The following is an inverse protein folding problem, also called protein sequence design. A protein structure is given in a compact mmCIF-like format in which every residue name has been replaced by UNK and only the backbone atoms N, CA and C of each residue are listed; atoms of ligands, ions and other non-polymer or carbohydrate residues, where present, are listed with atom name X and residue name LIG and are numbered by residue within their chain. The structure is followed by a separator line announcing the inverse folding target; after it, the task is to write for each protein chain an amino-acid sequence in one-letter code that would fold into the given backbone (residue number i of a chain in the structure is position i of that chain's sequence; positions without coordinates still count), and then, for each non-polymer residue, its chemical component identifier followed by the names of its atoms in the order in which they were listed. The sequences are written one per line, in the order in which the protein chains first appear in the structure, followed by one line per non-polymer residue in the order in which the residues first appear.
data_IF_822083063490
#
_entry.id   IF_822083063490
#
_cell.length_a   1.000
_cell.length_b   1.000
_cell.length_c   1.000
_cell.angle_alpha   90.00
_cell.angle_beta   90.00
_cell.angle_gamma   90.00
#
_symmetry.space_group_name_H-M   'P 1'
#
loop_
_entity.id
_entity.type
_entity.pdbx_description
1 polymer ?
#
# COMPACT_ATOMS: atom_id res chain seq x y z
N UNK A 1 8.72 -77.59 -15.37
CA UNK A 1 7.99 -76.35 -15.42
C UNK A 1 8.98 -74.70 -15.57
N UNK A 2 8.42 -73.81 -15.96
CA UNK A 2 9.43 -72.52 -16.31
C UNK A 2 8.63 -71.63 -15.53
N UNK A 3 9.02 -71.04 -14.65
CA UNK A 3 8.87 -69.79 -13.98
C UNK A 3 8.93 -68.58 -15.01
N UNK A 4 7.76 -67.41 -15.15
CA UNK A 4 7.70 -66.39 -15.53
C UNK A 4 8.27 -65.34 -14.19
N UNK A 5 9.10 -64.77 -14.45
CA UNK A 5 9.29 -63.56 -13.28
C UNK A 5 8.70 -62.31 -14.28
N UNK A 6 7.41 -61.75 -13.60
CA UNK A 6 6.57 -60.27 -14.21
C UNK A 6 7.53 -59.14 -13.42
N UNK A 7 8.50 -59.17 -14.59
CA UNK A 7 9.16 -57.33 -13.78
C UNK A 7 7.93 -56.10 -13.86
N UNK A 8 7.46 -55.85 -13.33
CA UNK A 8 6.48 -54.46 -12.87
C UNK A 8 7.31 -53.53 -13.30
N UNK A 9 7.61 -52.39 -14.00
CA UNK A 9 8.83 -51.33 -13.95
C UNK A 9 7.61 -50.02 -12.90
N UNK A 10 8.09 -49.81 -11.88
CA UNK A 10 7.06 -48.55 -11.27
C UNK A 10 8.11 -47.72 -11.98
N UNK A 11 6.74 -46.54 -12.71
CA UNK A 11 7.14 -45.47 -13.46
C UNK A 11 7.08 -44.34 -12.54
N UNK A 12 7.98 -44.46 -11.51
CA UNK A 12 8.22 -42.80 -10.45
C UNK A 12 8.23 -41.62 -10.82
N UNK A 13 6.71 -40.84 -11.60
CA UNK A 13 6.32 -39.31 -11.91
C UNK A 13 7.28 -38.68 -10.11
N UNK A 14 8.05 -37.84 -10.86
CA UNK A 14 8.35 -37.11 -10.05
C UNK A 14 7.71 -35.97 -10.04
N UNK A 15 7.07 -35.00 -9.15
CA UNK A 15 6.42 -34.00 -9.42
C UNK A 15 6.86 -32.58 -8.89
N UNK A 16 7.78 -31.81 -10.15
CA UNK A 16 8.27 -30.79 -9.75
C UNK A 16 7.78 -29.83 -9.05
N UNK A 17 7.57 -29.63 -7.90
CA UNK A 17 6.88 -28.66 -7.05
C UNK A 17 8.08 -27.42 -7.23
N UNK A 18 7.38 -26.47 -8.28
CA UNK A 18 7.72 -25.12 -8.86
C UNK A 18 7.16 -24.52 -7.13
N UNK A 19 8.07 -23.38 -6.88
CA UNK A 19 7.45 -22.60 -5.55
C UNK A 19 6.56 -21.83 -6.56
N UNK A 20 5.28 -21.93 -5.58
CA UNK A 20 4.21 -20.34 -6.13
C UNK A 20 5.10 -19.24 -5.21
N UNK A 21 5.16 -18.34 -6.30
CA UNK A 21 5.21 -17.10 -6.63
C UNK A 21 4.25 -16.19 -5.75
N UNK A 22 4.77 -15.84 -4.34
CA UNK A 22 3.72 -15.25 -3.17
C UNK A 22 2.87 -13.77 -3.96
N UNK A 23 2.20 -14.17 -4.94
CA UNK A 23 1.70 -12.93 -5.79
C UNK A 23 0.59 -12.31 -4.70
N UNK A 24 1.26 -11.12 -4.72
CA UNK A 24 0.47 -10.25 -4.21
C UNK A 24 -1.83 -10.52 -3.55
N UNK A 25 -1.96 -10.48 -2.89
CA UNK A 25 -3.31 -11.02 -2.42
C UNK A 25 -4.24 -10.06 -2.79
N UNK A 26 -5.32 -9.85 -3.47
CA UNK A 26 -6.19 -8.82 -3.81
C UNK A 26 -7.14 -8.70 -1.99
N UNK A 27 -7.43 -7.27 -1.90
CA UNK A 27 -7.86 -7.15 -0.29
C UNK A 27 -7.66 -6.17 0.15
N UNK A 28 -8.26 -5.98 1.52
CA UNK A 28 -7.95 -4.68 2.26
C UNK A 28 -6.35 -4.33 2.96
N UNK A 29 -5.79 -3.36 3.10
CA UNK A 29 -4.43 -3.61 3.53
C UNK A 29 -4.74 -2.61 4.74
N UNK A 30 -4.34 -2.98 5.73
CA UNK A 30 -3.74 -1.45 6.93
C UNK A 30 -2.03 -1.41 6.10
N UNK A 31 -2.32 -0.07 6.02
CA UNK A 31 -0.67 0.86 5.95
C UNK A 31 0.14 1.14 7.07
N UNK A 32 1.31 1.20 7.01
CA UNK A 32 2.25 1.73 8.24
C UNK A 32 3.34 2.59 7.72
N UNK A 33 3.96 3.60 8.40
CA UNK A 33 5.14 4.10 7.91
C UNK A 33 6.31 3.25 7.30
N UNK A 34 7.08 3.19 6.80
CA UNK A 34 7.95 2.81 5.77
C UNK A 34 9.60 2.94 6.78
N UNK A 35 10.18 1.56 7.72
CA UNK A 35 11.50 2.04 8.12
C UNK A 35 12.33 2.77 7.70
N UNK A 36 12.70 3.00 6.27
CA UNK A 36 13.45 3.88 5.60
C UNK A 36 12.89 5.05 4.96
N UNK A 37 12.22 5.62 5.46
CA UNK A 37 11.79 6.94 5.15
C UNK A 37 12.86 7.92 5.15
N UNK A 38 13.19 8.97 4.43
CA UNK A 38 14.66 9.61 4.16
C UNK A 38 14.09 10.86 5.24
N UNK A 39 13.39 11.31 5.46
CA UNK A 39 13.14 11.80 7.14
C UNK A 39 12.31 11.64 7.85
N UNK A 40 13.62 10.64 8.36
CA UNK A 40 12.52 10.22 9.87
C UNK A 40 13.88 10.30 11.05
N UNK A 41 13.52 11.47 12.10
CA UNK A 41 12.30 11.82 12.50
C UNK A 41 11.28 13.08 11.73
N UNK A 42 10.34 13.29 11.77
CA UNK A 42 9.28 12.05 12.08
C UNK A 42 8.69 11.26 10.85
N UNK A 43 8.21 9.64 11.42
CA UNK A 43 8.35 9.00 10.47
C UNK A 43 7.18 8.98 9.75
N UNK A 44 6.96 8.84 8.37
CA UNK A 44 5.88 8.41 7.46
C UNK A 44 5.59 7.36 6.34
N UNK A 45 4.15 7.89 5.92
CA UNK A 45 3.69 6.89 5.01
C UNK A 45 3.41 7.67 4.06
N UNK A 46 3.39 9.05 4.28
CA UNK A 46 3.37 9.97 2.52
C UNK A 46 4.28 11.14 3.21
N UNK A 47 4.70 11.89 2.18
CA UNK A 47 4.96 12.99 2.21
C UNK A 47 4.69 14.03 1.06
N UNK A 48 4.40 15.01 1.56
CA UNK A 48 4.06 16.25 0.72
C UNK A 48 4.81 17.70 0.91
N UNK A 49 5.66 17.97 0.15
CA UNK A 49 6.51 19.09 0.22
C UNK A 49 5.73 20.32 -0.39
N UNK A 50 5.69 21.48 0.53
CA UNK A 50 4.69 22.62 -0.43
C UNK A 50 3.49 22.23 -0.65
N UNK A 51 2.91 21.58 0.66
CA UNK A 51 1.21 21.62 0.49
C UNK A 51 0.96 22.94 1.39
N UNK A 52 1.95 23.48 2.10
CA UNK A 52 1.65 25.39 2.19
C UNK A 52 3.09 25.65 2.15
N UNK A 53 2.87 26.82 1.95
CA UNK A 53 4.01 27.62 1.87
C UNK A 53 3.99 28.60 3.24
N UNK A 54 4.47 28.25 4.40
CA UNK A 54 4.42 28.80 5.57
C UNK A 54 5.96 29.64 6.07
N UNK A 55 7.23 29.01 5.23
CA UNK A 55 8.29 29.99 5.92
C UNK A 55 8.66 30.82 4.69
N UNK A 56 8.27 30.74 3.49
CA UNK A 56 8.87 31.41 2.23
C UNK A 56 10.07 30.13 1.98
N UNK A 57 9.98 29.50 2.03
CA UNK A 57 11.32 28.20 2.51
C UNK A 57 10.72 27.16 1.87
N UNK A 58 11.10 25.62 1.86
CA UNK A 58 10.45 24.69 1.32
C UNK A 58 10.54 23.93 2.38
N UNK A 59 8.77 24.46 2.91
CA UNK A 59 8.04 23.71 3.64
C UNK A 59 7.85 21.93 3.79
N UNK A 60 8.36 21.34 4.52
CA UNK A 60 7.62 19.44 4.21
C UNK A 60 6.84 19.13 4.98
N UNK A 61 5.85 18.49 4.71
CA UNK A 61 4.92 17.97 5.39
C UNK A 61 4.84 16.48 5.18
N UNK A 62 4.64 15.79 6.23
CA UNK A 62 4.74 14.25 6.55
C UNK A 62 3.29 13.78 7.59
N UNK A 63 3.35 12.47 7.20
CA UNK A 63 1.83 11.90 7.87
C UNK A 63 2.53 10.75 8.23
N UNK A 64 2.13 10.54 9.44
CA UNK A 64 2.71 9.72 10.42
C UNK A 64 1.14 8.20 9.85
N UNK A 65 0.93 7.48 9.84
CA UNK A 65 0.35 6.10 9.42
C UNK A 65 -0.03 5.77 10.98
N UNK A 66 1.53 4.71 11.32
CA UNK A 66 1.34 4.30 12.62
C UNK A 66 0.25 5.16 13.96
N UNK A 67 0.59 6.67 14.22
CA UNK A 67 0.10 7.69 15.01
C UNK A 67 -1.35 6.84 15.38
N UNK A 68 -1.58 7.33 16.76
CA UNK A 68 -2.70 6.55 17.43
C UNK A 68 -4.73 7.62 16.94
N UNK A 69 -4.18 8.51 16.19
CA UNK A 69 -4.93 9.13 15.33
C UNK A 69 -5.42 8.67 13.92
N UNK A 70 -4.01 7.74 13.65
CA UNK A 70 -4.48 7.64 12.02
C UNK A 70 -4.95 6.18 11.83
N UNK A 71 -5.66 6.25 10.83
CA UNK A 71 -6.23 4.95 9.91
C UNK A 71 -6.09 4.86 8.96
N UNK A 72 -4.99 4.83 8.02
CA UNK A 72 -4.87 4.52 6.76
C UNK A 72 -4.85 2.97 6.24
N UNK A 73 -5.62 3.40 4.73
CA UNK A 73 -6.13 1.52 4.73
C UNK A 73 -6.09 1.62 3.32
N UNK A 74 -5.34 0.92 2.10
CA UNK A 74 -5.44 -0.16 0.72
C UNK A 74 -6.01 -0.37 0.53
N UNK A 75 -7.09 -0.27 -0.72
CA UNK A 75 -8.09 -1.86 -1.23
C UNK A 75 -7.51 -1.65 -2.51
N UNK A 76 -6.75 -3.29 -2.54
CA UNK A 76 -6.32 -3.49 -4.23
C UNK A 76 -7.73 -4.93 -4.72
N UNK A 77 -8.09 -4.64 -6.11
CA UNK A 77 -8.86 -5.43 -6.58
C UNK A 77 -8.77 -5.67 -7.94
N UNK A 78 -7.94 -6.97 -7.97
CA UNK A 78 -7.44 -7.29 -9.33
C UNK A 78 -8.37 -7.12 -10.69
N UNK A 79 -9.62 -7.62 -9.96
CA UNK A 79 -10.45 -7.83 -11.23
C UNK A 79 -11.15 -6.61 -11.37
N UNK A 80 -11.00 -5.38 -11.12
CA UNK A 80 -11.73 -4.22 -11.40
C UNK A 80 -10.39 -3.53 -11.88
N UNK A 81 -8.92 -3.56 -11.90
CA UNK A 81 -7.93 -3.00 -11.72
C UNK A 81 -7.36 -1.85 -11.15
N UNK A 82 -8.21 -1.81 -10.01
CA UNK A 82 -7.85 -0.76 -8.93
C UNK A 82 -6.87 -0.61 -7.87
N UNK A 83 -6.42 0.40 -7.32
CA UNK A 83 -6.12 0.67 -6.08
C UNK A 83 -6.44 1.87 -5.41
N UNK A 84 -7.02 1.97 -4.36
CA UNK A 84 -7.36 2.88 -3.30
C UNK A 84 -6.99 3.38 -2.20
N UNK A 85 -6.14 3.77 -1.84
CA UNK A 85 -5.15 4.24 -0.94
C UNK A 85 -6.22 5.16 -0.15
N UNK A 86 -6.94 5.48 0.87
CA UNK A 86 -7.81 5.82 1.75
C UNK A 86 -8.07 5.93 2.89
N UNK A 87 -7.93 7.02 3.84
CA UNK A 87 -8.12 7.18 5.75
C UNK A 87 -7.64 8.45 5.97
N UNK A 88 -7.71 8.03 7.46
CA UNK A 88 -7.14 9.39 8.18
C UNK A 88 -5.41 9.59 8.59
N UNK A 89 -4.78 10.56 8.32
CA UNK A 89 -3.52 10.08 9.25
C UNK A 89 -3.50 11.27 9.92
N UNK A 90 -2.65 11.40 11.02
CA UNK A 90 -1.91 12.42 11.96
C UNK A 90 -0.46 13.18 11.25
N UNK A 91 -0.65 13.88 11.26
CA UNK A 91 0.58 15.04 10.22
C UNK A 91 0.46 16.44 10.53
N UNK A 92 1.64 16.70 10.42
CA UNK A 92 1.88 18.71 9.89
C UNK A 92 3.11 18.88 9.14
N UNK A 93 3.49 19.97 9.16
CA UNK A 93 4.46 20.79 8.74
C UNK A 93 5.93 19.82 9.55
N UNK A 94 7.07 19.38 9.28
CA UNK A 94 7.86 18.76 9.31
C UNK A 94 9.08 19.40 9.73
N UNK A 95 9.32 19.72 11.29
CA UNK A 95 10.68 20.27 11.28
C UNK A 95 12.05 19.38 12.21
N UNK A 96 11.94 18.29 11.86
CA UNK A 96 13.31 17.80 11.49
C UNK A 96 13.34 16.54 12.90
N UNK A 97 12.42 16.90 13.57
CA UNK A 97 12.33 16.61 15.11
C UNK A 97 10.58 15.68 15.59
N UNK A 98 10.12 16.39 14.80
CA UNK A 98 8.57 16.56 14.57
C UNK A 98 7.61 17.02 14.22
N UNK A 99 6.94 17.68 14.73
CA UNK A 99 5.58 18.51 13.91
C UNK A 99 5.74 20.31 14.17
N UNK A 100 5.87 20.89 13.78
CA UNK A 100 5.61 22.17 14.25
C UNK A 100 4.20 22.23 15.24
N UNK A 101 4.48 23.05 16.47
CA UNK A 101 3.19 23.44 16.92
C UNK A 101 2.35 24.37 16.24
N UNK A 102 1.65 24.48 15.39
CA UNK A 102 1.09 25.75 14.57
C UNK A 102 -0.43 24.82 13.83
N UNK A 103 -0.98 25.69 13.17
CA UNK A 103 -2.60 25.47 12.84
C UNK A 103 -2.59 24.01 11.87
N UNK A 104 -0.91 23.69 11.20
CA UNK A 104 -1.15 22.73 10.12
C UNK A 104 -1.20 21.34 11.27
N UNK A 105 -0.89 21.33 12.29
CA UNK A 105 -0.58 20.00 13.07
C UNK A 105 -2.13 19.45 13.10
N UNK A 106 -2.30 18.34 12.67
CA UNK A 106 -3.83 17.04 12.90
C UNK A 106 -4.45 16.47 12.21
N UNK A 107 -5.36 16.04 12.11
CA UNK A 107 -5.87 14.99 11.34
C UNK A 107 -6.52 15.48 10.12
N UNK A 108 -5.51 14.64 8.89
CA UNK A 108 -5.58 14.88 7.51
C UNK A 108 -6.64 13.34 6.91
N UNK A 109 -7.44 13.70 6.13
CA UNK A 109 -8.18 12.92 5.02
C UNK A 109 -7.66 13.08 3.99
N UNK A 110 -8.19 11.53 3.43
CA UNK A 110 -6.89 11.49 2.28
C UNK A 110 -7.71 10.27 1.65
N UNK A 111 -7.57 10.20 0.50
CA UNK A 111 -8.88 9.41 -0.77
C UNK A 111 -8.30 9.51 -2.17
N UNK A 112 -7.18 8.47 -2.57
CA UNK A 112 -6.97 8.53 -3.80
C UNK A 112 -6.92 7.11 -4.63
N UNK A 113 -7.60 7.26 -5.75
CA UNK A 113 -7.93 6.11 -6.15
C UNK A 113 -6.82 6.00 -8.20
N UNK A 114 -6.28 4.81 -8.03
CA UNK A 114 -5.62 4.62 -9.05
C UNK A 114 -6.77 3.50 -9.83
N UNK A 115 -6.98 3.96 -10.91
CA UNK A 115 -8.02 3.02 -12.01
C UNK A 115 -7.99 2.85 -13.64
N UNK A 116 -6.61 3.66 -13.76
CA UNK A 116 -5.72 3.18 -14.85
C UNK A 116 -4.54 2.74 -14.73
N UNK A 117 -4.10 1.79 -15.59
CA UNK A 117 -2.79 1.11 -15.38
C UNK A 117 -2.08 0.55 -14.46
N UNK A 118 -3.09 -0.19 -13.76
CA UNK A 118 -2.70 -1.32 -12.71
C UNK A 118 -2.76 -2.44 -13.46
N UNK A 119 -1.88 -3.08 -13.04
CA UNK A 119 -1.07 -4.30 -13.52
C UNK A 119 -0.59 -5.40 -12.91
N UNK A 120 0.02 -6.64 -12.95
CA UNK A 120 1.24 -7.08 -12.31
C UNK A 120 2.30 -6.55 -13.42
N UNK A 121 3.53 -6.98 -12.48
CA UNK A 121 4.80 -6.42 -12.94
C UNK A 121 5.24 -7.91 -13.60
N UNK A 122 5.80 -7.91 -14.62
CA UNK A 122 6.48 -8.90 -15.81
C UNK A 122 7.44 -9.79 -14.92
N UNK A 123 7.47 -11.19 -14.73
CA UNK A 123 8.59 -11.81 -13.88
C UNK A 123 8.37 -11.80 -12.45
N UNK A 124 7.44 -11.28 -12.19
CA UNK A 124 7.37 -10.65 -10.62
C UNK A 124 6.09 -10.76 -10.36
N UNK A 125 5.77 -10.86 -8.75
CA UNK A 125 4.46 -10.84 -8.24
C UNK A 125 3.79 -9.55 -7.71
N UNK A 126 5.04 -8.74 -7.73
CA UNK A 126 4.36 -7.40 -7.47
C UNK A 126 3.42 -6.67 -8.77
N UNK A 127 2.63 -5.67 -8.02
CA UNK A 127 1.92 -5.06 -8.56
C UNK A 127 2.09 -3.26 -9.55
N UNK A 128 1.89 -3.13 -10.05
CA UNK A 128 2.54 -1.43 -10.65
C UNK A 128 1.23 -0.79 -11.43
N UNK A 129 1.71 0.48 -11.60
CA UNK A 129 0.67 1.71 -12.32
C UNK A 129 1.56 1.96 -13.38
N UNK A 130 1.24 1.41 -14.86
CA UNK A 130 2.05 1.94 -16.03
C UNK A 130 1.01 2.76 -16.48
N UNK A 131 1.08 4.15 -16.25
CA UNK A 131 0.08 5.10 -16.67
C UNK A 131 0.71 6.49 -16.51
N UNK A 132 0.32 7.10 -17.87
CA UNK A 132 0.56 8.53 -17.93
C UNK A 132 0.89 9.44 -17.19
N UNK A 133 1.84 10.42 -16.42
CA UNK A 133 1.49 11.05 -14.95
C UNK A 133 0.22 11.92 -14.87
N UNK A 134 -0.39 12.10 -13.89
CA UNK A 134 -1.67 13.06 -13.78
C UNK A 134 -2.65 11.87 -14.34
N UNK A 135 -2.87 10.69 -14.57
CA UNK A 135 -3.88 9.62 -14.97
C UNK A 135 -4.78 9.41 -13.84
N UNK A 136 -4.01 9.16 -12.38
CA UNK A 136 -4.96 8.91 -11.24
C UNK A 136 -4.64 10.28 -10.73
N UNK A 137 -5.78 10.01 -9.52
CA UNK A 137 -6.10 11.51 -8.51
C UNK A 137 -6.60 11.12 -7.85
N UNK A 138 -6.60 12.24 -6.70
CA UNK A 138 -7.28 12.16 -5.44
C UNK A 138 -6.89 13.32 -4.51
N UNK A 139 -6.96 13.29 -3.02
CA UNK A 139 -7.45 14.56 -2.84
C UNK A 139 -6.96 14.24 -1.22
N UNK A 140 -6.20 15.33 -0.65
CA UNK A 140 -6.14 15.41 0.90
C UNK A 140 -6.84 16.89 1.50
N UNK A 141 -7.50 16.57 2.57
CA UNK A 141 -8.56 17.24 3.00
C UNK A 141 -7.35 17.85 4.29
N UNK A 142 -7.16 18.71 4.72
CA UNK A 142 -6.14 19.64 5.94
C UNK A 142 -7.22 19.81 7.31
N UNK A 143 -6.18 19.73 8.56
CA UNK A 143 -7.27 19.95 9.53
C UNK A 143 -7.76 21.24 9.32
N UNK A 144 -8.10 22.42 8.49
CA UNK A 144 -8.42 23.76 8.43
C UNK A 144 -9.30 23.75 7.75
N UNK A 145 -10.02 22.54 7.23
CA UNK A 145 -11.19 22.00 5.94
C UNK A 145 -10.33 22.42 4.43
N UNK A 146 -9.29 22.89 4.24
CA UNK A 146 -8.95 23.33 3.19
C UNK A 146 -8.82 21.87 2.21
N UNK A 147 -8.66 22.01 0.89
CA UNK A 147 -8.91 20.26 0.32
C UNK A 147 -7.79 21.01 -1.14
N UNK A 148 -6.97 20.05 -0.96
CA UNK A 148 -5.77 20.27 -2.46
C UNK A 148 -6.28 18.75 -3.08
N UNK A 149 -5.94 18.55 -3.99
CA UNK A 149 -6.12 18.07 -5.94
C UNK A 149 -4.43 17.00 -5.14
N UNK A 150 -4.50 15.72 -5.48
CA UNK A 150 -3.30 14.94 -5.39
C UNK A 150 -3.46 13.80 -6.80
N UNK A 151 -2.14 13.83 -7.62
CA UNK A 151 -2.45 13.58 -9.08
C UNK A 151 -0.84 12.90 -8.74
N UNK A 152 -0.72 11.29 -9.42
CA UNK A 152 0.13 10.51 -9.49
C UNK A 152 1.40 10.99 -11.08
N UNK A 153 2.39 10.94 -10.62
CA UNK A 153 3.44 11.32 -11.38
C UNK A 153 4.37 9.87 -11.39
N UNK A 154 5.53 9.71 -12.55
CA UNK A 154 5.73 8.76 -13.22
C UNK A 154 7.15 9.01 -13.10
N UNK A 155 7.87 8.39 -12.23
CA UNK A 155 9.19 8.21 -12.39
C UNK A 155 9.69 7.25 -12.99
N UNK A 156 10.03 7.16 -14.03
CA UNK A 156 10.64 5.80 -15.02
C UNK A 156 9.53 5.50 -15.59
N UNK A 157 8.90 4.32 -15.44
CA UNK A 157 7.73 2.86 -16.28
C UNK A 157 6.55 3.42 -15.70
N UNK A 158 6.37 3.61 -14.28
CA UNK A 158 5.27 3.19 -13.34
C UNK A 158 5.54 4.64 -12.67
N UNK A 159 3.78 5.16 -11.97
CA UNK A 159 3.68 6.03 -11.36
C UNK A 159 3.75 4.97 -9.55
N UNK A 160 3.22 4.38 -9.64
CA UNK A 160 3.03 3.62 -8.07
C UNK A 160 3.55 2.42 -7.97
N UNK A 161 4.14 1.61 -7.42
CA UNK A 161 4.21 0.38 -7.32
C UNK A 161 3.92 -0.41 -6.04
N UNK A 162 3.24 -1.30 -5.75
CA UNK A 162 3.11 -2.02 -4.44
C UNK A 162 3.37 -3.81 -4.66
N UNK A 163 4.11 -4.16 -3.66
CA UNK A 163 5.37 -5.53 -3.55
C UNK A 163 6.02 -5.51 -2.53
N UNK A 164 6.38 -7.06 -2.45
CA UNK A 164 7.53 -7.69 -1.44
C UNK A 164 9.02 -7.68 -2.18
N UNK A 165 9.69 -8.84 -1.35
CA UNK A 165 10.96 -9.12 -1.58
C UNK A 165 11.24 -10.15 -2.37
N UNK A 166 10.48 -11.04 -2.45
CA UNK A 166 11.02 -12.34 -3.58
C UNK A 166 11.06 -11.88 -5.09
N UNK A 167 12.44 -11.83 -4.97
CA UNK A 167 13.39 -11.53 -6.39
C UNK A 167 13.87 -10.41 -6.44
N UNK A 168 13.92 -9.34 -5.55
CA UNK A 168 14.42 -8.15 -6.37
C UNK A 168 14.24 -7.18 -4.83
N UNK A 169 14.78 -7.44 -3.75
CA UNK A 169 14.65 -6.78 -2.35
C UNK A 169 13.94 -5.59 -2.37
N UNK A 170 12.48 -6.12 -1.14
CA UNK A 170 11.12 -5.13 -1.26
C UNK A 170 11.66 -3.93 -0.80
N UNK A 171 11.28 -2.43 -1.50
CA UNK A 171 11.50 -1.17 -1.40
C UNK A 171 12.52 -0.75 -0.30
N UNK A 172 13.82 -0.85 -0.71
CA UNK A 172 14.67 -0.30 0.22
C UNK A 172 15.31 -1.00 1.53
N UNK A 173 15.27 -2.94 1.24
CA UNK A 173 15.38 -3.85 2.28
C UNK A 173 14.35 -4.07 3.22
N UNK A 174 12.87 -3.85 2.75
CA UNK A 174 12.17 -4.30 3.95
C UNK A 174 11.68 -5.50 3.85
N UNK A 175 11.90 -6.62 4.62
CA UNK A 175 11.15 -7.80 4.73
C UNK A 175 9.53 -7.49 4.71
N UNK A 176 8.97 -7.30 3.78
CA UNK A 176 7.61 -7.07 3.38
C UNK A 176 7.06 -6.47 2.71
N UNK A 177 5.71 -6.23 2.44
CA UNK A 177 4.92 -5.70 1.29
C UNK A 177 5.08 -3.99 1.52
N UNK A 178 5.58 -3.31 0.53
CA UNK A 178 5.37 -2.09 0.49
C UNK A 178 4.42 -1.64 -0.67
N UNK A 179 4.39 0.07 -0.34
CA UNK A 179 3.80 0.81 -1.73
C UNK A 179 4.64 1.92 -1.92
N UNK A 180 5.28 2.76 -2.95
CA UNK A 180 5.99 3.75 -3.63
C UNK A 180 5.54 4.14 -4.47
N UNK A 181 5.57 5.43 -4.54
CA UNK A 181 5.06 6.23 -6.09
C UNK A 181 5.19 7.38 -5.71
N UNK A 182 5.25 8.13 -6.82
CA UNK A 182 5.58 9.95 -6.63
C UNK A 182 4.15 10.88 -6.82
N UNK A 183 3.88 11.69 -6.06
CA UNK A 183 2.95 12.71 -6.25
C UNK A 183 3.09 14.39 -6.86
N UNK A 184 2.10 14.79 -7.25
CA UNK A 184 2.09 16.13 -7.65
C UNK A 184 0.81 16.91 -6.71
N UNK A 185 0.86 18.18 -5.74
CA UNK A 185 -0.34 19.26 -5.68
C UNK A 185 -1.04 19.82 -6.30
N UNK A 186 -2.03 19.70 -6.95
CA UNK A 186 -2.53 20.44 -7.83
C UNK A 186 -1.60 20.65 -8.93
N UNK A 187 -1.48 19.33 -9.35
CA UNK A 187 -0.80 19.31 -10.73
C UNK A 187 0.57 19.76 -10.92
N UNK A 188 0.93 20.09 -9.26
CA UNK A 188 2.54 20.62 -9.40
C UNK A 188 3.35 19.37 -8.94
N UNK A 189 4.61 19.53 -9.30
CA UNK A 189 5.38 18.85 -8.43
C UNK A 189 6.55 19.68 -7.94
N UNK A 190 6.98 19.43 -7.24
CA UNK A 190 8.16 20.44 -6.90
C UNK A 190 9.39 19.55 -6.99
N UNK A 191 10.52 20.15 -7.85
CA UNK A 191 11.63 19.58 -8.56
C UNK A 191 12.63 19.48 -7.26
N UNK A 192 12.94 20.34 -6.66
CA UNK A 192 13.18 20.10 -5.21
C UNK A 192 12.98 19.49 -3.93
N UNK A 193 11.58 19.03 -4.19
CA UNK A 193 10.78 18.56 -2.85
C UNK A 193 10.82 16.95 -3.24
N UNK A 194 10.15 16.18 -2.21
CA UNK A 194 10.04 14.88 -2.09
C UNK A 194 8.38 14.39 -1.96
N UNK A 195 7.35 14.47 -3.44
CA UNK A 195 5.88 14.30 -2.83
C UNK A 195 5.94 12.68 -3.07
N UNK A 196 6.12 11.80 -2.27
CA UNK A 196 5.63 10.54 -2.03
C UNK A 196 4.84 9.57 -1.37
N UNK A 197 4.45 8.71 -2.15
CA UNK A 197 3.83 7.57 -1.26
C UNK A 197 5.38 6.51 -1.15
N UNK A 198 5.29 6.16 0.40
CA UNK A 198 6.00 5.27 0.76
C UNK A 198 6.14 4.88 2.14
N UNK A 199 5.24 3.13 2.36
CA UNK A 199 4.56 2.55 3.22
C UNK A 199 4.79 1.63 3.45
N UNK A 200 4.71 0.17 4.18
CA UNK A 200 4.11 -0.76 4.18
C UNK A 200 2.86 -1.21 4.38
N UNK A 201 2.72 -2.41 4.41
CA UNK A 201 1.42 -2.36 3.98
C UNK A 201 1.09 -4.18 4.71
N UNK A 202 -0.28 -4.50 5.70
CA UNK A 202 -0.44 -5.76 6.20
C UNK A 202 -1.74 -5.98 5.83
N UNK A 203 -1.82 -6.93 4.66
CA UNK A 203 -3.61 -7.57 4.54
C UNK A 203 -4.41 -7.91 6.02
N UNK A 204 -5.23 -7.30 5.55
CA UNK A 204 -6.64 -7.26 6.76
C UNK A 204 -7.02 -8.74 6.03
N UNK A 205 -6.89 -9.81 7.28
CA UNK A 205 -7.65 -11.17 6.75
C UNK A 205 -9.22 -11.05 7.15
N UNK A 206 -9.68 -11.67 5.88
CA UNK A 206 -10.81 -11.91 5.48
C UNK A 206 -11.69 -12.28 6.96
N UNK A 207 -12.86 -11.96 7.64
CA UNK A 207 -13.18 -12.90 8.29
C UNK A 207 -13.76 -14.69 7.79
N UNK A 208 -12.89 -15.84 8.81
CA UNK A 208 -12.93 -16.98 7.89
C UNK A 208 -14.55 -17.37 8.04
N UNK A 209 -14.59 -17.87 6.68
CA UNK A 209 -16.47 -18.53 6.68
C UNK A 209 -16.79 -19.32 7.85
N UNK A 210 -15.55 -19.40 8.75
CA UNK A 210 -16.09 -20.61 9.61
C UNK A 210 -15.94 -19.80 11.00
N UNK A 211 -16.06 -18.28 11.20
CA UNK A 211 -16.57 -17.36 12.04
C UNK A 211 -18.08 -17.41 12.08
N UNK A 212 -18.50 -17.57 10.53
CA UNK A 212 -20.12 -17.14 10.42
C UNK A 212 -20.83 -18.58 10.82
N UNK A 213 -20.05 -19.63 10.26
CA UNK A 213 -20.82 -20.93 10.50
C UNK A 213 -21.24 -20.86 11.97
N UNK A 214 -19.98 -20.72 12.51
CA UNK A 214 -20.21 -20.92 14.32
C UNK A 214 -21.19 -19.90 15.21
N UNK A 215 -21.42 -18.89 14.54
CA UNK A 215 -22.46 -17.66 14.49
C UNK A 215 -24.15 -18.25 14.52
N UNK A 216 -24.05 -19.08 13.07
CA UNK A 216 -25.33 -19.52 13.04
C UNK A 216 -25.94 -20.84 13.79
N UNK A 217 -24.53 -21.69 14.15
CA UNK A 217 -24.93 -22.68 14.93
C UNK A 217 -25.42 -22.29 16.21
N UNK A 218 -24.77 -21.05 16.51
CA UNK A 218 -24.69 -20.43 18.46
C UNK A 218 -26.80 -20.02 18.12
N UNK A 219 -27.22 -19.67 17.23
CA UNK A 219 -28.51 -19.28 16.85
C UNK A 219 -29.68 -20.54 16.63
N UNK A 220 -29.06 -21.13 16.17
CA UNK A 220 -29.99 -22.39 16.18
C UNK A 220 -30.27 -23.38 17.72
N UNK A 221 -29.24 -23.66 18.34
CA UNK A 221 -28.87 -23.60 19.57
C UNK A 221 -29.56 -23.59 20.67
N UNK A 222 -30.09 -21.45 20.21
CA UNK A 222 -30.51 -20.92 21.09
C UNK A 222 -32.10 -21.31 21.24
N UNK A 223 -32.48 -21.38 19.68
CA UNK A 223 -33.85 -21.81 19.26
C UNK A 223 -34.47 -22.99 19.58
N UNK A 224 -34.09 -23.58 20.50
CA UNK A 224 -34.37 -25.17 21.20
C UNK A 224 -34.48 -25.11 22.85
N UNK A 225 -34.51 -24.18 23.43
CA UNK A 225 -34.52 -23.58 24.54
C UNK A 225 -35.95 -23.18 24.63
#
# INVERSE_FOLDING_TARGET
MRKLLKGGAALAIAAVVLPAQAVITPGVYTLHNHPDGNINPPPYGLRLDELYDVSGGLDSFSFDFDHASSSMTMVYNDAAGTIHISGTSYGGRDIGAGYAADAYQGVYTIDFLYDIGVQGVAGDDDVEVDAATGSNFGTIMTPLGDTFSLNDVSAGANTFRFGDEDNDLGHRGFSGISGWGWLAIDGTRFSQGADDWLFTAELVPEPSSFALIGLAFAGLIRRRR
#
